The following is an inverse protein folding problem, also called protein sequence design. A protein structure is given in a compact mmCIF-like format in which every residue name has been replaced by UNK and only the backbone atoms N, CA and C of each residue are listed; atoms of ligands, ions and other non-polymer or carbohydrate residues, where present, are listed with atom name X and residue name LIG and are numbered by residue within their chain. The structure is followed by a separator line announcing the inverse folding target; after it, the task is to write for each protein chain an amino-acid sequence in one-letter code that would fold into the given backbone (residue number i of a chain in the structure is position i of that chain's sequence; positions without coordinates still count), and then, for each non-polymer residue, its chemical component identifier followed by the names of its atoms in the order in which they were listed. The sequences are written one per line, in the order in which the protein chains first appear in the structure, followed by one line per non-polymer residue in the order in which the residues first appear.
data_IF_100460944019
#
_entry.id   IF_100460944019
#
_cell.length_a   1.000
_cell.length_b   1.000
_cell.length_c   1.000
_cell.angle_alpha   90.00
_cell.angle_beta   90.00
_cell.angle_gamma   90.00
#
_symmetry.space_group_name_H-M   'P 1'
#
loop_
_entity.id
_entity.type
_entity.pdbx_description
1 polymer ?
#
# COMPACT_ATOMS: atom_id res chain seq x y z
N UNK A 1 -13.49 0.63 -17.19
CA UNK A 1 -13.34 -0.04 -16.50
C UNK A 1 -13.64 0.13 -14.85
N UNK A 2 -13.27 -0.92 -14.26
CA UNK A 2 -13.93 -0.54 -12.75
C UNK A 2 -13.43 0.26 -12.00
N UNK A 3 -11.95 0.96 -12.47
CA UNK A 3 -11.73 2.23 -11.71
C UNK A 3 -10.51 2.57 -12.90
N UNK A 4 -10.45 4.03 -11.60
CA UNK A 4 -9.26 4.81 -12.35
C UNK A 4 -8.10 5.04 -11.09
N UNK A 5 -6.87 5.15 -11.53
CA UNK A 5 -6.07 6.01 -10.36
C UNK A 5 -5.70 7.17 -11.00
N UNK A 6 -5.42 8.12 -9.68
CA UNK A 6 -5.01 9.46 -10.71
C UNK A 6 -3.51 9.84 -9.38
N UNK A 7 -2.63 9.58 -10.13
CA UNK A 7 -1.73 9.94 -9.11
C UNK A 7 -1.35 11.56 -8.79
N UNK A 8 -1.03 12.41 -7.07
CA UNK A 8 -1.22 13.40 -6.71
C UNK A 8 0.47 13.29 -6.65
N UNK A 9 0.64 14.74 -6.84
CA UNK A 9 1.92 15.25 -6.73
C UNK A 9 1.70 15.97 -5.69
N UNK A 10 2.34 16.00 -4.50
CA UNK A 10 2.27 16.91 -3.52
C UNK A 10 3.15 18.40 -3.14
N UNK A 11 2.86 19.47 -3.44
CA UNK A 11 3.92 20.52 -3.53
C UNK A 11 4.62 20.65 -2.01
N UNK A 12 5.89 20.91 -2.04
CA UNK A 12 6.93 21.17 -0.82
C UNK A 12 7.18 20.03 -0.14
N UNK A 13 7.06 18.63 -0.86
CA UNK A 13 7.58 17.18 -0.33
C UNK A 13 8.22 16.69 -1.57
N UNK A 14 9.44 16.22 -1.61
CA UNK A 14 10.30 15.96 -2.41
C UNK A 14 9.31 14.73 -3.45
N UNK A 15 9.22 15.62 -4.38
CA UNK A 15 7.60 14.68 -4.85
C UNK A 15 8.30 13.03 -5.64
N UNK A 16 9.89 13.06 -5.94
CA UNK A 16 10.13 12.19 -6.14
C UNK A 16 10.33 10.95 -5.34
N UNK A 17 9.84 11.43 -3.94
CA UNK A 17 10.05 10.11 -2.69
C UNK A 17 8.68 9.86 -2.78
N UNK A 18 7.84 10.29 -3.04
CA UNK A 18 6.52 9.84 -2.30
C UNK A 18 5.32 10.17 -3.48
N UNK A 19 4.70 9.30 -3.51
CA UNK A 19 3.73 9.48 -4.78
C UNK A 19 2.31 9.05 -4.04
N UNK A 20 1.36 9.42 -4.05
CA UNK A 20 -0.12 9.34 -3.96
C UNK A 20 -1.27 8.83 -5.19
N UNK A 21 -2.32 7.85 -4.73
CA UNK A 21 -3.39 7.20 -5.84
C UNK A 21 -4.76 7.38 -4.86
N UNK A 22 -5.58 7.89 -5.60
CA UNK A 22 -6.75 7.77 -5.40
C UNK A 22 -7.67 6.95 -6.36
N UNK A 23 -8.34 5.98 -5.87
CA UNK A 23 -8.88 5.08 -6.53
C UNK A 23 -10.43 5.52 -6.75
N UNK A 24 -11.38 5.22 -7.95
CA UNK A 24 -12.72 5.68 -8.05
C UNK A 24 -13.09 4.45 -9.19
N UNK A 25 -14.29 4.50 -8.65
CA UNK A 25 -15.24 4.08 -10.03
C UNK A 25 -16.15 4.94 -10.17
N UNK A 26 -16.74 5.24 -10.98
CA UNK A 26 -17.01 6.32 -11.91
C UNK A 26 -17.09 7.82 -11.18
N UNK A 27 -18.28 8.21 -10.41
CA UNK A 27 -17.80 9.39 -9.22
C UNK A 27 -17.39 8.53 -7.78
N UNK A 28 -17.35 7.52 -7.66
CA UNK A 28 -17.14 7.09 -6.20
C UNK A 28 -15.87 6.81 -5.34
N UNK A 29 -15.44 7.26 -4.53
CA UNK A 29 -14.11 7.01 -4.39
C UNK A 29 -13.88 5.85 -3.58
N UNK A 30 -13.46 4.74 -4.10
CA UNK A 30 -13.08 3.51 -3.61
C UNK A 30 -12.47 3.75 -2.31
N UNK A 31 -10.95 4.13 -2.58
CA UNK A 31 -10.02 4.40 -1.50
C UNK A 31 -8.31 5.01 -2.35
N UNK A 32 -7.49 4.78 -1.62
CA UNK A 32 -6.43 5.37 -1.76
C UNK A 32 -5.10 4.83 -1.36
N UNK A 33 -3.91 5.36 -1.81
CA UNK A 33 -2.53 4.60 -1.14
C UNK A 33 -1.84 5.71 -1.14
N UNK A 34 -0.33 5.42 -0.31
CA UNK A 34 0.89 6.17 -1.18
C UNK A 34 2.07 5.28 -1.10
N UNK A 35 3.10 5.35 -2.00
CA UNK A 35 4.02 5.19 -1.97
C UNK A 35 5.47 5.58 -1.95
N UNK A 36 5.96 5.64 -1.05
CA UNK A 36 6.97 6.02 -0.23
C UNK A 36 8.56 5.24 -1.02
N UNK A 37 9.43 6.37 -1.72
CA UNK A 37 10.46 5.23 -2.20
C UNK A 37 11.59 5.16 -1.22
N UNK A 38 12.46 3.73 -0.69
CA UNK A 38 12.59 4.11 -0.01
C UNK A 38 14.26 3.97 0.09
N UNK A 39 14.54 2.73 -1.36
CA UNK A 39 15.89 2.92 -2.03
C UNK A 39 15.53 1.85 -3.43
N UNK A 40 16.53 2.16 -4.27
CA UNK A 40 16.52 1.40 -5.42
C UNK A 40 16.00 0.11 -5.22
N UNK A 41 14.52 0.22 -5.94
CA UNK A 41 13.62 -0.73 -5.69
C UNK A 41 12.61 -1.22 -4.54
N UNK A 42 12.98 -0.76 -3.64
CA UNK A 42 12.45 -1.28 -2.54
C UNK A 42 11.20 0.07 -1.97
N UNK A 43 9.95 -0.31 -2.15
CA UNK A 43 8.89 0.54 -1.58
C UNK A 43 8.32 0.48 -0.32
N UNK A 44 7.67 1.62 -0.03
CA UNK A 44 6.63 1.19 1.05
C UNK A 44 5.50 2.00 1.35
N UNK A 45 4.47 0.98 1.09
CA UNK A 45 3.10 1.42 1.16
C UNK A 45 2.89 2.11 2.25
N UNK A 46 1.78 3.69 2.28
CA UNK A 46 1.53 4.39 3.28
C UNK A 46 0.23 4.20 2.80
N UNK A 47 -0.68 4.56 4.32
CA UNK A 47 -2.16 5.47 4.33
C UNK A 47 -3.21 4.97 3.10
N UNK A 48 -2.78 3.13 3.14
CA UNK A 48 -3.55 2.49 2.26
C UNK A 48 -5.18 2.56 2.80
N UNK A 49 -6.17 3.02 2.35
CA UNK A 49 -7.11 3.08 2.89
C UNK A 49 -8.33 2.54 1.62
N UNK A 50 -9.57 2.12 2.77
CA UNK A 50 -11.01 1.91 1.65
C UNK A 50 -11.71 2.48 2.27
N UNK A 51 -12.61 3.26 1.58
CA UNK A 51 -13.39 4.22 1.87
C UNK A 51 -14.50 3.23 2.50
N UNK A 52 -15.38 3.80 3.82
CA UNK A 52 -16.51 2.89 3.78
C UNK A 52 -17.34 2.18 3.25
N UNK A 53 -17.89 2.95 2.38
CA UNK A 53 -18.88 2.26 1.51
C UNK A 53 -18.47 0.52 0.86
N UNK A 54 -17.03 0.89 0.70
CA UNK A 54 -16.76 -0.18 -0.02
C UNK A 54 -15.72 -1.64 0.81
N UNK A 55 -15.93 -0.98 2.55
CA UNK A 55 -15.14 -2.04 3.25
C UNK A 55 -16.10 -3.30 3.16
N UNK A 56 -15.46 -4.37 3.66
CA UNK A 56 -16.17 -5.80 3.86
C UNK A 56 -16.84 -6.29 2.35
N UNK A 57 -16.68 -5.62 1.00
CA UNK A 57 -17.34 -6.05 -0.25
C UNK A 57 -15.97 -6.52 -1.27
N UNK A 58 -15.28 -7.05 -0.88
CA UNK A 58 -14.01 -7.40 -1.63
C UNK A 58 -13.05 -6.26 -2.45
N UNK A 59 -13.39 -5.35 -2.30
CA UNK A 59 -12.76 -4.26 -2.56
C UNK A 59 -11.14 -4.29 -3.01
N UNK A 60 -10.77 -4.73 -0.92
CA UNK A 60 -9.73 -4.27 -0.61
C UNK A 60 -8.66 -4.70 -1.33
N UNK A 61 -8.59 -5.95 -1.67
CA UNK A 61 -7.96 -7.36 -2.16
C UNK A 61 -7.46 -6.06 -3.73
N UNK A 62 -8.53 -6.07 -4.66
CA UNK A 62 -8.79 -4.84 -6.04
C UNK A 62 -8.14 -3.37 -5.74
N UNK A 63 -8.02 -2.96 -4.45
CA UNK A 63 -7.10 -1.72 -4.55
C UNK A 63 -5.67 -2.13 -4.32
N UNK A 64 -5.12 -2.75 -3.38
CA UNK A 64 -4.07 -3.42 -3.27
C UNK A 64 -3.84 -3.67 -4.81
N UNK A 65 -3.95 -4.51 -5.35
CA UNK A 65 -3.41 -5.08 -6.01
C UNK A 65 -3.60 -3.86 -6.86
N UNK A 66 -4.36 -2.65 -7.38
CA UNK A 66 -3.61 -1.89 -8.54
C UNK A 66 -2.55 -0.72 -7.68
N UNK A 67 -2.73 -0.87 -6.68
CA UNK A 67 -1.94 -0.26 -6.40
C UNK A 67 -0.33 -1.49 -6.26
N UNK A 68 -0.33 -2.22 -6.13
CA UNK A 68 1.11 -3.49 -6.62
C UNK A 68 1.01 -2.88 -8.06
N UNK A 69 0.46 -2.88 -8.80
CA UNK A 69 0.33 -2.89 -10.31
C UNK A 69 1.08 -1.82 -10.77
N UNK A 70 0.72 -0.54 -10.00
CA UNK A 70 1.39 1.08 -10.25
C UNK A 70 2.82 0.76 -9.96
N UNK A 71 3.18 0.33 -8.43
CA UNK A 71 4.51 0.47 -8.13
C UNK A 71 5.67 -0.84 -9.31
N UNK A 72 4.89 -1.81 -9.81
CA UNK A 72 5.62 -2.24 -10.61
C UNK A 72 6.31 -1.85 -11.78
N UNK A 73 5.01 -0.72 -12.22
CA UNK A 73 5.22 0.21 -13.17
C UNK A 73 6.54 0.99 -13.00
N UNK A 74 6.63 1.51 -11.84
CA UNK A 74 7.80 2.76 -11.31
C UNK A 74 9.08 1.57 -11.16
N UNK A 75 9.37 0.46 -11.35
CA UNK A 75 10.26 -0.47 -11.35
C UNK A 75 10.65 -0.90 -10.04
N UNK A 76 9.36 -0.38 -8.92
CA UNK A 76 9.82 -1.65 -7.60
C UNK A 76 9.34 -3.02 -7.68
N UNK A 77 10.47 -3.40 -6.92
CA UNK A 77 10.79 -4.85 -6.86
C UNK A 77 10.36 -5.38 -5.76
N UNK A 78 10.35 -4.55 -4.35
CA UNK A 78 10.10 -4.94 -3.31
C UNK A 78 8.69 -4.22 -2.35
N UNK A 79 7.73 -4.23 -2.22
CA UNK A 79 7.38 -3.79 -1.62
C UNK A 79 6.86 -3.86 -0.25
N UNK A 80 6.85 -3.26 0.81
CA UNK A 80 7.25 -3.09 2.38
C UNK A 80 5.63 -2.37 3.02
N UNK A 81 5.56 -2.69 4.80
CA UNK A 81 4.34 -1.59 5.30
C UNK A 81 4.70 -2.09 6.63
N UNK A 82 4.21 -0.99 7.11
CA UNK A 82 3.94 -1.18 8.82
C UNK A 82 2.78 -1.24 9.26
N UNK A 83 1.91 -2.15 9.76
CA UNK A 83 0.91 -1.61 10.27
C UNK A 83 0.86 -1.71 12.09
N UNK A 84 -0.35 -1.94 12.55
CA UNK A 84 -0.42 -2.06 13.92
C UNK A 84 -0.50 -3.11 14.55
N UNK A 85 0.06 -3.67 15.36
CA UNK A 85 -0.32 -4.90 15.96
C UNK A 85 -1.76 -5.31 16.82
N UNK A 86 -2.41 -4.16 16.89
CA UNK A 86 -3.81 -4.33 17.74
C UNK A 86 -4.76 -5.14 16.90
N UNK A 87 -6.38 -5.02 17.62
CA UNK A 87 -7.32 -6.01 16.70
C UNK A 87 -7.61 -5.17 16.23
N UNK A 88 -7.78 -3.75 15.99
CA UNK A 88 -8.09 -2.44 15.34
C UNK A 88 -7.82 -3.15 13.30
N UNK A 89 -6.26 -3.62 13.47
CA UNK A 89 -5.33 -3.43 12.48
C UNK A 89 -5.78 -4.85 12.15
N UNK A 90 -6.91 -5.96 13.09
CA UNK A 90 -6.53 -7.04 12.31
C UNK A 90 -6.87 -7.39 10.85
N UNK A 91 -8.31 -6.74 10.61
CA UNK A 91 -8.93 -6.72 9.32
C UNK A 91 -7.71 -6.44 8.06
N UNK A 92 -7.00 -5.44 8.52
CA UNK A 92 -5.96 -5.05 7.49
C UNK A 92 -4.40 -6.14 7.57
N UNK A 93 -4.00 -6.05 8.77
CA UNK A 93 -3.33 -7.30 8.45
C UNK A 93 -3.71 -8.53 7.81
N UNK A 94 -4.90 -9.02 7.58
CA UNK A 94 -5.57 -10.29 6.64
C UNK A 94 -4.97 -10.34 5.38
N UNK A 95 -5.68 -8.55 5.13
CA UNK A 95 -5.83 -8.70 3.84
C UNK A 95 -4.53 -8.38 2.81
N UNK A 96 -3.71 -7.71 4.00
CA UNK A 96 -2.21 -7.76 3.31
C UNK A 96 -1.76 -9.26 3.24
N UNK A 97 -2.20 -10.23 3.40
CA UNK A 97 -1.94 -11.59 3.80
C UNK A 97 -2.20 -12.25 2.06
N UNK A 98 -3.58 -11.97 2.26
CA UNK A 98 -4.41 -12.34 0.96
C UNK A 98 -3.50 -12.02 0.22
N UNK A 99 -3.11 -10.87 0.28
CA UNK A 99 -2.29 -10.29 -0.83
C UNK A 99 -0.86 -10.61 -0.89
N UNK A 100 -0.70 -12.12 -0.48
CA UNK A 100 0.40 -12.46 -0.34
C UNK A 100 1.91 -11.48 0.13
N UNK A 101 1.73 -10.75 1.01
CA UNK A 101 2.70 -10.04 1.88
C UNK A 101 3.07 -11.10 2.99
N UNK A 102 4.15 -10.72 3.41
CA UNK A 102 4.55 -11.96 4.45
C UNK A 102 5.19 -10.80 5.91
N UNK A 103 5.00 -11.34 7.25
CA UNK A 103 5.71 -10.68 7.84
C UNK A 103 6.91 -10.74 7.96
N UNK A 104 7.82 -9.84 8.40
CA UNK A 104 9.03 -9.66 8.38
C UNK A 104 9.53 -9.09 9.41
N UNK A 105 11.02 -8.73 9.47
CA UNK A 105 11.88 -7.57 10.40
C UNK A 105 11.29 -6.30 9.87
N UNK A 106 11.83 -5.30 11.26
CA UNK A 106 11.57 -3.66 10.55
C UNK A 106 12.42 -3.40 9.58
N UNK A 107 11.85 -2.51 8.77
CA UNK A 107 12.87 -1.87 7.16
C UNK A 107 12.89 -0.72 7.60
N UNK A 108 13.70 0.01 6.43
CA UNK A 108 14.28 1.32 6.50
C UNK A 108 14.81 1.42 8.19
N UNK A 109 13.88 2.84 8.34
CA UNK A 109 14.60 3.26 9.61
C UNK A 109 13.88 3.06 11.64
N UNK A 110 12.96 1.91 10.74
CA UNK A 110 11.97 1.29 11.89
C UNK A 110 12.76 0.45 12.92
N UNK A 111 12.41 0.43 13.90
CA UNK A 111 12.88 -0.42 15.38
C UNK A 111 11.41 -1.99 15.61
N UNK A 112 11.83 -2.78 16.10
CA UNK A 112 11.35 -3.35 16.83
C UNK A 112 10.28 -2.67 17.68
N UNK A 113 8.93 -3.18 17.58
CA UNK A 113 7.65 -2.04 18.52
C UNK A 113 6.85 -3.33 18.36
N UNK A 114 6.52 -3.65 19.75
CA UNK A 114 5.06 -4.66 19.98
C UNK A 114 3.92 -4.03 19.38
N UNK A 115 3.83 -2.57 18.91
CA UNK A 115 2.19 -2.50 18.49
C UNK A 115 2.58 -1.95 16.91
N UNK A 116 3.80 -2.85 16.61
CA UNK A 116 3.87 -2.96 14.78
C UNK A 116 4.16 -4.09 14.35
N UNK A 117 3.59 -4.30 13.18
CA UNK A 117 3.77 -5.31 12.27
C UNK A 117 4.46 -4.94 10.99
N UNK A 118 5.59 -5.36 10.67
CA UNK A 118 6.01 -5.58 9.22
C UNK A 118 5.14 -6.77 8.50
N UNK A 119 5.64 -6.59 7.56
CA UNK A 119 5.16 -6.92 6.12
C UNK A 119 5.75 -6.80 5.13
N UNK A 120 5.93 -7.45 4.20
CA UNK A 120 6.74 -7.31 2.83
C UNK A 120 6.49 -8.46 1.88
N UNK A 121 6.37 -7.77 0.61
CA UNK A 121 5.86 -9.03 -0.18
C UNK A 121 7.44 -8.30 -1.50
N UNK A 122 7.28 -9.48 -2.62
CA UNK A 122 8.90 -9.27 -3.54
C UNK A 122 7.94 -9.47 -4.45
N UNK A 123 7.73 -8.36 -5.61
CA UNK A 123 6.37 -8.14 -6.43
C UNK A 123 7.18 -7.98 -7.84
N UNK A 124 8.48 -8.54 -8.20
CA UNK A 124 9.44 -8.63 -9.15
C UNK A 124 8.56 -9.33 -10.31
N UNK A 125 8.64 -8.66 -11.50
CA UNK A 125 8.08 -9.82 -12.45
C UNK A 125 9.05 -9.98 -13.69
N UNK A 126 10.57 -9.93 -13.78
CA UNK A 126 10.92 -10.56 -14.46
C UNK A 126 11.31 -11.38 -15.11
#
# INVERSE_FOLDING_TARGET
PEGSAHVLDIPGLKVSSIKFWSLWQDENLIGCGALKFLDEGHGEFKSIRIHDNFRNKGYGINVINHLINEAKKLKIKKLSIETGAGDFFLPARKLFKKCEFEECQPFAHYKEDVNSVYLTKIIDTN
#
